data_IF_781112944324
#
_entry.id   IF_781112944324
#
_cell.length_a   1.000
_cell.length_b   1.000
_cell.length_c   1.000
_cell.angle_alpha   90.00
_cell.angle_beta   90.00
_cell.angle_gamma   90.00
#
_symmetry.space_group_name_H-M   'P 1'
#
loop_
_entity.id
_entity.type
_entity.pdbx_description
1 polymer ?
#
# COMPACT_ATOMS: atom_id res chain seq x y z
N UNK A 1 -4.19 4.84 26.07
CA UNK A 1 -3.51 5.50 24.97
C UNK A 1 -3.50 4.91 23.29
N UNK A 2 -3.71 3.92 23.71
CA UNK A 2 -4.10 3.33 22.63
C UNK A 2 -5.37 3.24 22.16
N UNK A 3 -6.07 3.28 22.95
CA UNK A 3 -7.56 3.69 22.86
C UNK A 3 -8.28 5.15 21.69
N UNK A 4 -6.63 5.67 22.14
CA UNK A 4 -7.04 7.54 21.80
C UNK A 4 -6.23 7.81 20.13
N UNK A 5 -4.94 6.25 20.07
CA UNK A 5 -4.86 6.40 18.40
C UNK A 5 -5.44 5.43 17.69
N UNK A 6 -6.12 4.41 18.39
CA UNK A 6 -7.12 4.22 17.13
C UNK A 6 -8.61 4.90 17.18
N UNK A 7 -8.77 6.06 17.90
CA UNK A 7 -9.59 6.97 18.06
C UNK A 7 -9.52 8.04 17.34
N UNK A 8 -8.46 8.47 16.83
CA UNK A 8 -7.84 9.41 16.12
C UNK A 8 -7.57 8.74 14.34
N UNK A 9 -7.05 7.35 14.47
CA UNK A 9 -6.72 6.88 13.05
C UNK A 9 -8.69 6.60 12.41
N UNK A 10 -9.05 6.15 13.26
CA UNK A 10 -11.04 6.39 13.25
C UNK A 10 -11.83 7.34 12.97
N UNK A 11 -11.27 8.97 14.22
CA UNK A 11 -11.95 9.62 13.29
C UNK A 11 -11.26 10.26 12.58
N UNK A 12 -10.37 10.38 11.75
CA UNK A 12 -9.26 10.29 10.37
C UNK A 12 -9.90 10.01 9.27
N UNK A 13 -10.51 8.71 9.38
CA UNK A 13 -11.03 7.95 8.58
C UNK A 13 -12.90 8.76 8.01
N UNK A 14 -13.20 9.13 9.29
CA UNK A 14 -14.44 10.26 9.00
C UNK A 14 -14.13 11.35 8.70
N UNK A 15 -13.26 12.07 8.54
CA UNK A 15 -12.96 13.67 8.22
C UNK A 15 -12.16 13.90 7.15
N UNK A 16 -11.07 12.88 6.53
CA UNK A 16 -10.96 13.02 4.74
C UNK A 16 -11.29 11.38 4.25
N UNK A 17 -12.11 11.45 3.27
CA UNK A 17 -12.81 10.41 2.87
C UNK A 17 -11.68 9.69 2.60
N UNK A 18 -10.81 8.53 3.41
CA UNK A 18 -9.85 7.74 3.06
C UNK A 18 -9.84 6.49 2.92
N UNK A 19 -10.02 5.93 1.51
CA UNK A 19 -10.16 4.48 1.61
C UNK A 19 -8.98 3.95 1.52
N UNK A 20 -9.02 2.39 2.43
CA UNK A 20 -8.02 2.26 2.92
C UNK A 20 -8.24 0.52 1.53
N UNK A 21 -7.24 0.59 1.16
CA UNK A 21 -6.58 -0.25 0.16
C UNK A 21 -6.64 -1.84 1.12
N UNK A 22 -6.41 -3.21 0.60
CA UNK A 22 -6.30 -4.25 1.21
C UNK A 22 -5.08 -4.76 0.46
N UNK A 23 -3.74 -5.06 1.57
CA UNK A 23 -2.80 -5.55 0.68
C UNK A 23 -3.14 -6.77 -0.54
N UNK A 24 -3.05 -6.97 -1.34
CA UNK A 24 -2.71 -8.42 -2.67
C UNK A 24 -1.77 -9.24 -1.76
N UNK A 25 -2.27 -10.62 -1.71
CA UNK A 25 -1.36 -11.92 -0.76
C UNK A 25 0.31 -11.48 -1.71
N UNK A 26 1.54 -11.78 -1.03
CA UNK A 26 2.54 -11.49 -1.19
C UNK A 26 3.33 -12.72 -1.05
N UNK A 27 4.53 -12.92 -1.61
CA UNK A 27 5.32 -14.22 -1.72
C UNK A 27 5.76 -14.44 -0.08
N UNK A 28 5.90 -13.33 0.96
CA UNK A 28 5.84 -13.32 2.50
C UNK A 28 5.04 -14.30 3.05
N UNK A 29 3.46 -13.86 2.29
CA UNK A 29 2.75 -14.73 3.40
C UNK A 29 2.33 -16.04 2.95
N UNK A 30 2.51 -16.55 1.22
CA UNK A 30 2.86 -17.95 0.62
C UNK A 30 4.18 -18.53 1.75
N UNK A 31 4.89 -17.97 1.87
CA UNK A 31 6.07 -18.84 2.55
C UNK A 31 5.49 -18.46 4.02
N UNK A 32 5.44 -17.93 4.66
CA UNK A 32 5.01 -17.80 6.31
C UNK A 32 3.58 -19.21 6.86
N UNK A 33 3.22 -18.81 5.42
CA UNK A 33 1.63 -19.72 5.74
C UNK A 33 2.11 -21.29 5.78
N UNK A 34 3.38 -21.92 5.16
CA UNK A 34 3.77 -23.07 5.06
C UNK A 34 4.94 -23.23 6.36
N UNK A 35 5.67 -21.95 6.30
CA UNK A 35 6.46 -21.77 7.57
C UNK A 35 6.92 -20.24 8.32
N UNK A 36 6.13 -20.43 9.61
CA UNK A 36 5.77 -18.90 10.13
C UNK A 36 6.76 -18.13 10.42
N UNK A 37 8.01 -18.96 10.35
CA UNK A 37 9.36 -18.51 10.51
C UNK A 37 9.67 -17.44 9.18
N UNK A 38 9.57 -17.89 8.15
CA UNK A 38 9.72 -16.98 7.30
C UNK A 38 8.95 -15.92 6.51
N UNK A 39 7.96 -15.16 7.82
CA UNK A 39 7.80 -13.76 7.53
C UNK A 39 8.89 -13.14 8.19
N UNK A 40 10.01 -14.18 8.65
CA UNK A 40 11.20 -13.02 9.14
C UNK A 40 12.00 -13.08 8.34
N UNK A 41 12.63 -13.73 7.03
CA UNK A 41 13.56 -13.93 6.14
C UNK A 41 13.59 -12.89 5.15
N UNK A 42 14.64 -12.35 5.81
CA UNK A 42 15.18 -10.66 4.51
C UNK A 42 14.55 -10.75 3.08
N UNK A 43 14.78 -12.06 2.39
CA UNK A 43 14.25 -12.45 1.11
C UNK A 43 13.04 -11.14 0.94
N UNK A 44 12.14 -11.84 2.38
CA UNK A 44 10.50 -11.12 2.16
C UNK A 44 10.38 -10.10 2.60
N UNK A 45 11.50 -9.23 3.56
CA UNK A 45 11.17 -7.72 3.90
C UNK A 45 10.26 -7.10 2.91
N UNK A 46 10.09 -6.78 1.75
CA UNK A 46 9.92 -5.64 0.63
C UNK A 46 9.50 -6.94 -0.55
N UNK A 47 8.70 -7.94 -0.38
CA UNK A 47 8.03 -9.12 -0.99
C UNK A 47 7.08 -8.54 -1.52
N UNK A 48 7.52 -9.07 -3.16
CA UNK A 48 6.44 -8.13 -4.21
C UNK A 48 4.76 -9.35 -4.07
N UNK A 49 3.86 -8.76 -4.49
CA UNK A 49 2.91 -9.49 -5.08
C UNK A 49 2.71 -10.93 -5.51
N UNK A 50 1.85 -12.07 -5.41
CA UNK A 50 1.98 -13.29 -5.85
C UNK A 50 1.44 -13.02 -7.09
N UNK A 51 2.05 -13.21 -8.56
CA UNK A 51 1.02 -13.41 -9.84
C UNK A 51 -0.42 -13.83 -9.67
N UNK A 52 -0.80 -14.31 -8.80
CA UNK A 52 -2.36 -14.77 -8.47
C UNK A 52 -2.97 -13.93 -8.41
N UNK A 53 -2.30 -13.23 -7.15
CA UNK A 53 -3.13 -12.04 -6.28
C UNK A 53 -3.23 -10.52 -7.38
N UNK A 54 -2.05 -10.24 -8.00
CA UNK A 54 -1.90 -9.25 -9.25
C UNK A 54 -3.65 -9.74 -9.59
N UNK A 55 -3.99 -10.95 -10.36
CA UNK A 55 -5.24 -11.23 -11.26
C UNK A 55 -5.81 -11.25 -9.91
N UNK A 56 -6.19 -11.69 -8.90
CA UNK A 56 -7.71 -11.58 -7.79
C UNK A 56 -7.59 -10.34 -7.63
N UNK A 57 -7.08 -9.90 -6.62
CA UNK A 57 -6.99 -8.67 -5.55
C UNK A 57 -6.91 -7.53 -5.97
N UNK A 58 -6.63 -6.94 -7.35
CA UNK A 58 -6.22 -6.12 -8.48
C UNK A 58 -7.45 -6.01 -9.21
N UNK A 59 -8.37 -6.83 -9.55
CA UNK A 59 -9.12 -6.98 -10.23
C UNK A 59 -10.48 -6.44 -9.18
N UNK A 60 -10.35 -7.55 -8.37
CA UNK A 60 -11.53 -7.13 -7.20
C UNK A 60 -12.21 -6.03 -6.64
N UNK A 61 -10.73 -5.20 -6.46
CA UNK A 61 -10.28 -3.66 -5.69
C UNK A 61 -10.34 -2.79 -6.80
N UNK A 62 -9.99 -3.01 -8.38
CA UNK A 62 -10.15 -1.89 -9.40
C UNK A 62 -11.69 -2.28 -9.72
N UNK A 63 -12.73 -2.89 -9.55
CA UNK A 63 -13.83 -3.14 -9.92
C UNK A 63 -14.27 -2.63 -9.08
N UNK A 64 -14.66 -2.60 -7.80
CA UNK A 64 -15.00 -1.83 -6.61
C UNK A 64 -15.00 -0.44 -6.63
N UNK A 65 -13.75 0.03 -7.08
CA UNK A 65 -13.27 1.20 -7.16
C UNK A 65 -13.96 2.12 -8.33
N UNK A 66 -13.85 1.28 -9.08
CA UNK A 66 -14.41 2.10 -10.81
C UNK A 66 -15.90 1.96 -11.03
N UNK A 67 -16.35 0.85 -10.90
CA UNK A 67 -17.75 0.90 -10.81
C UNK A 67 -18.74 1.54 -9.80
N UNK A 68 -17.97 2.04 -9.06
CA UNK A 68 -18.31 2.92 -7.95
C UNK A 68 -18.64 4.87 -8.31
N UNK A 69 -16.89 4.90 -9.05
CA UNK A 69 -16.81 5.89 -9.32
C UNK A 69 -15.87 6.48 -8.13
N UNK A 70 -15.23 5.61 -7.67
CA UNK A 70 -14.16 6.33 -6.37
C UNK A 70 -13.18 6.75 -7.22
N UNK A 71 -12.51 5.42 -8.08
CA UNK A 71 -11.11 6.22 -8.90
C UNK A 71 -11.03 7.69 -9.12
N UNK A 72 -12.58 8.39 -9.88
CA UNK A 72 -12.46 9.57 -10.40
C UNK A 72 -12.43 10.65 -9.18
N UNK A 73 -12.59 10.25 -8.69
CA UNK A 73 -12.95 11.47 -6.94
C UNK A 73 -11.59 11.38 -5.96
N UNK A 74 -10.83 11.11 -6.49
CA UNK A 74 -9.41 10.60 -5.78
C UNK A 74 -8.45 11.36 -6.29
N UNK A 75 -7.63 12.93 -5.73
CA UNK A 75 -6.92 14.01 -6.17
C UNK A 75 -5.71 12.96 -5.63
N UNK A 76 -5.45 12.52 -4.74
CA UNK A 76 -3.74 11.75 -4.17
C UNK A 76 -4.05 10.82 -3.39
N UNK A 77 -2.76 9.59 -4.67
CA UNK A 77 -2.71 8.39 -3.37
C UNK A 77 -1.27 8.33 -2.79
N UNK A 78 -1.55 8.56 -1.89
CA UNK A 78 -0.42 7.90 -0.94
C UNK A 78 -0.13 6.71 -0.45
N UNK A 79 1.19 5.75 -0.89
CA UNK A 79 1.71 4.86 -0.47
C UNK A 79 2.89 4.44 0.87
N UNK A 80 2.89 3.49 1.09
CA UNK A 80 3.94 2.89 1.75
C UNK A 80 4.63 2.48 0.82
N UNK A 81 6.32 2.51 0.50
CA UNK A 81 7.53 2.52 -0.04
C UNK A 81 7.84 0.79 -0.24
N UNK A 82 6.31 0.12 0.31
CA UNK A 82 6.76 -1.27 -0.11
C UNK A 82 6.54 -1.67 -1.44
N UNK A 83 7.02 -2.48 -1.85
CA UNK A 83 6.74 -3.12 -3.12
C UNK A 83 5.04 -4.07 -3.39
N UNK A 84 4.85 -4.75 -2.35
CA UNK A 84 3.09 -5.17 -2.35
C UNK A 84 2.72 -4.40 -2.59
N UNK A 85 2.85 -3.09 -1.66
CA UNK A 85 1.69 -1.59 -1.17
C UNK A 85 1.75 -1.24 -2.82
N UNK A 86 2.87 -0.59 -3.11
CA UNK A 86 3.10 0.49 -4.94
C UNK A 86 2.25 -1.05 -5.44
N UNK A 87 2.67 -1.79 -5.58
CA UNK A 87 1.68 -2.78 -6.63
C UNK A 87 0.74 -3.04 -6.57
N UNK A 88 -0.33 -3.12 -5.32
CA UNK A 88 -1.87 -3.08 -5.33
C UNK A 88 -2.42 -1.58 -5.55
N UNK A 89 -1.63 -0.47 -5.15
CA UNK A 89 -2.36 0.56 -5.11
C UNK A 89 -2.28 0.99 -6.67
N UNK A 90 -1.01 0.93 -7.60
CA UNK A 90 -0.74 0.72 -9.21
C UNK A 90 -2.15 -0.17 -9.66
N UNK A 91 -2.10 -0.99 -9.31
CA UNK A 91 -3.07 -2.31 -10.37
C UNK A 91 -4.85 -1.45 -9.96
N UNK A 92 -4.69 -0.94 -8.62
CA UNK A 92 -6.20 -0.07 -8.44
C UNK A 92 -6.43 1.04 -9.08
N UNK A 93 -5.64 1.77 -8.87
CA UNK A 93 -5.55 3.26 -9.37
C UNK A 93 -4.93 3.99 -10.50
N UNK A 94 -3.98 3.05 -11.14
CA UNK A 94 -3.49 3.11 -12.47
C UNK A 94 -4.04 3.24 -13.42
N UNK A 95 -3.85 3.77 -14.90
CA UNK A 95 -4.41 4.10 -15.85
C UNK A 95 -4.47 2.51 -16.69
N UNK A 96 -5.60 2.39 -17.80
CA UNK A 96 -5.62 0.80 -18.47
C UNK A 96 -3.98 1.07 -19.26
N UNK A 97 -4.01 -0.44 -19.67
CA UNK A 97 -2.82 -0.50 -20.48
C UNK A 97 -2.27 0.50 -21.39
N UNK A 98 -0.54 0.22 -21.36
CA UNK A 98 -0.31 1.14 -22.60
C UNK A 98 -0.66 1.01 -24.03
N UNK A 99 -2.09 2.10 -24.77
CA UNK A 99 -2.47 1.80 -25.81
C UNK A 99 -0.78 2.48 -26.83
N UNK A 100 -0.47 2.14 -27.62
CA UNK A 100 0.29 2.56 -29.00
C UNK A 100 0.42 4.08 -29.25
N UNK A 101 -0.78 4.56 -28.82
CA UNK A 101 -0.91 6.01 -29.35
C UNK A 101 -0.30 7.10 -28.50
N UNK A 102 -0.19 6.71 -27.13
CA UNK A 102 -0.05 8.17 -25.73
C UNK A 102 1.23 7.81 -25.32
N UNK A 103 2.11 8.39 -25.29
CA UNK A 103 3.51 8.74 -24.85
C UNK A 103 3.35 8.80 -23.49
N UNK A 104 2.55 8.39 -22.03
CA UNK A 104 2.67 8.38 -21.20
C UNK A 104 3.92 7.75 -20.57
N UNK A 105 4.52 8.42 -19.24
CA UNK A 105 5.61 7.01 -18.83
C UNK A 105 4.86 6.47 -18.54
N UNK A 106 5.29 5.00 -18.23
CA UNK A 106 4.65 4.11 -17.31
C UNK A 106 4.39 4.49 -15.78
N UNK A 107 3.22 4.18 -15.19
CA UNK A 107 3.47 4.44 -13.34
C UNK A 107 3.90 3.23 -13.15
N UNK A 108 3.93 1.87 -13.27
CA UNK A 108 4.76 0.70 -13.14
C UNK A 108 5.78 0.21 -14.03
N UNK A 109 6.74 -0.22 -14.57
CA UNK A 109 7.34 -0.90 -15.51
C UNK A 109 7.00 -2.18 -15.47
N UNK A 110 6.74 -3.03 -16.79
CA UNK A 110 6.45 -4.42 -17.20
C UNK A 110 7.56 -4.84 -16.07
N UNK A 111 6.72 -5.92 -15.64
CA UNK A 111 7.51 -7.11 -14.94
C UNK A 111 8.32 -6.71 -13.75
N UNK A 112 7.49 -5.67 -13.31
CA UNK A 112 8.30 -5.08 -12.15
C UNK A 112 7.94 -6.06 -10.68
N UNK A 113 8.69 -6.40 -9.72
CA UNK A 113 8.83 -7.37 -9.16
C UNK A 113 8.49 -8.89 -9.28
N UNK A 114 9.15 -9.41 -10.42
CA UNK A 114 9.00 -10.56 -11.47
C UNK A 114 7.46 -11.28 -11.48
N UNK A 115 6.56 -9.57 -11.70
CA UNK A 115 4.86 -10.49 -11.64
C UNK A 115 4.30 -10.87 -12.95
N UNK A 116 5.04 -10.94 -13.96
CA UNK A 116 5.17 -11.50 -15.15
C UNK A 116 3.57 -10.35 -15.45
N UNK A 117 3.24 -9.14 -14.82
CA UNK A 117 2.47 -7.84 -15.65
C UNK A 117 3.22 -6.92 -16.39
N UNK A 118 2.00 -6.82 -17.37
CA UNK A 118 2.19 -5.53 -18.28
C UNK A 118 2.82 -4.29 -17.23
N UNK A 119 3.25 -3.23 -18.40
CA UNK A 119 3.57 -1.79 -17.92
C UNK A 119 2.04 -1.47 -17.70
N UNK A 120 1.82 -0.42 -16.72
CA UNK A 120 0.58 0.13 -16.12
C UNK A 120 0.77 1.55 -16.31
N UNK A 121 0.18 1.92 -17.04
CA UNK A 121 -0.02 3.54 -17.43
C UNK A 121 -0.16 4.78 -16.49
N UNK A 122 0.92 5.78 -16.29
CA UNK A 122 0.18 6.83 -15.97
C UNK A 122 -1.16 7.80 -15.99
N UNK A 123 -1.65 7.22 -17.64
CA UNK A 123 -2.61 8.10 -17.92
C UNK A 123 -4.09 7.89 -17.39
N UNK A 124 -4.46 8.80 -16.89
CA UNK A 124 -6.05 9.19 -16.06
C UNK A 124 -5.71 8.39 -14.67
N UNK A 125 -4.24 8.50 -13.84
CA UNK A 125 -4.43 7.83 -13.21
C UNK A 125 -3.76 9.28 -11.77
N UNK A 126 -4.66 9.17 -10.45
CA UNK A 126 -4.43 10.54 -9.79
C UNK A 126 -2.49 10.41 -9.45
N UNK A 127 -2.18 11.04 -9.16
CA UNK A 127 -0.82 11.60 -8.30
C UNK A 127 -0.75 10.42 -7.30
N UNK A 128 0.59 10.05 -7.36
CA UNK A 128 0.85 9.08 -6.22
C UNK A 128 2.30 9.67 -5.15
N UNK A 129 2.25 9.23 -4.33
CA UNK A 129 3.26 9.54 -3.12
C UNK A 129 3.92 8.44 -2.66
N UNK A 130 4.85 8.03 -2.71
CA UNK A 130 5.60 6.98 -1.94
C UNK A 130 6.55 7.39 -0.53
N UNK A 131 5.90 7.50 0.50
CA UNK A 131 5.90 8.01 2.05
C UNK A 131 6.27 6.83 2.88
N UNK A 132 7.59 7.06 3.68
CA UNK A 132 7.50 6.28 4.64
C UNK A 132 6.93 5.90 5.94
N UNK A 133 6.62 7.67 5.94
CA UNK A 133 5.85 7.80 7.39
C UNK A 133 4.82 7.03 7.35
N UNK A 134 3.72 6.21 6.09
CA UNK A 134 2.48 5.39 6.06
C UNK A 134 3.24 3.74 5.72
N UNK A 135 4.46 3.51 6.11
CA UNK A 135 4.58 2.43 5.77
C UNK A 135 4.15 1.51 7.00
N UNK A 136 3.52 0.12 6.92
CA UNK A 136 3.40 -0.57 8.26
C UNK A 136 4.58 -1.18 8.51
N UNK A 137 4.09 -1.65 10.26
CA UNK A 137 5.23 -2.54 10.89
C UNK A 137 5.46 -4.09 10.52
N UNK A 138 6.66 -4.17 10.16
CA UNK A 138 6.99 -5.68 9.39
C UNK A 138 6.95 -6.39 10.08
N UNK A 139 6.42 -6.79 10.97
CA UNK A 139 5.71 -8.33 11.92
C UNK A 139 4.58 -7.88 12.94
N UNK A 140 3.82 -8.78 12.52
CA UNK A 140 2.26 -9.08 13.42
C UNK A 140 2.30 -10.17 14.19
N UNK A 141 2.94 -9.99 15.42
CA UNK A 141 2.39 -10.74 16.60
C UNK A 141 3.35 -10.44 17.50
N UNK A 142 2.73 -9.97 19.19
CA UNK A 142 3.19 -10.06 20.43
C UNK A 142 3.59 -11.34 20.66
N UNK A 143 3.84 -12.71 20.05
CA UNK A 143 4.07 -13.90 20.50
C UNK A 143 5.56 -14.56 19.92
N UNK A 144 6.09 -13.52 19.18
CA UNK A 144 7.54 -14.31 18.62
C UNK A 144 8.56 -13.96 18.96
N UNK A 145 9.02 -14.63 20.05
CA UNK A 145 10.46 -14.81 21.32
C UNK A 145 11.69 -14.70 21.03
N UNK A 146 11.54 -15.14 19.24
CA UNK A 146 12.79 -15.79 18.45
C UNK A 146 13.47 -15.04 17.24
N UNK A 147 13.73 -14.21 17.27
CA UNK A 147 14.91 -13.10 16.60
C UNK A 147 15.09 -11.47 17.13
N UNK A 148 16.15 -11.51 17.16
CA UNK A 148 16.44 -9.70 16.76
C UNK A 148 17.67 -9.23 15.94
N UNK A 149 17.70 -8.70 15.11
CA UNK A 149 18.35 -7.82 14.31
C UNK A 149 17.81 -6.87 13.23
N UNK A 150 17.31 -6.18 13.49
CA UNK A 150 16.28 -4.85 14.40
C UNK A 150 16.08 -4.32 14.90
N UNK A 151 16.04 -3.27 15.68
CA UNK A 151 14.83 -2.96 16.87
C UNK A 151 13.19 -2.91 16.55
N UNK A 152 12.60 -3.73 17.03
CA UNK A 152 11.04 -3.53 16.90
C UNK A 152 11.16 -2.41 17.14
N UNK A 153 10.33 -1.83 15.85
CA UNK A 153 10.24 0.05 16.31
C UNK A 153 9.22 0.48 17.61
N UNK A 154 9.75 1.29 18.62
CA UNK A 154 9.05 1.35 19.57
C UNK A 154 7.82 1.59 19.32
N UNK A 155 6.90 1.07 20.18
CA UNK A 155 5.51 1.46 19.80
C UNK A 155 5.67 3.03 20.38
N UNK A 156 6.53 3.84 20.68
CA UNK A 156 6.17 5.33 21.05
C UNK A 156 7.04 6.01 19.36
N UNK A 157 7.87 5.38 19.00
CA UNK A 157 8.41 5.63 17.85
C UNK A 157 7.21 5.60 16.57
N UNK A 158 6.60 4.46 16.65
CA UNK A 158 5.57 4.08 15.56
C UNK A 158 4.44 5.18 15.74
N UNK A 159 4.20 5.53 17.03
CA UNK A 159 3.38 6.70 17.26
C UNK A 159 3.67 7.97 16.77
N UNK A 160 5.10 8.72 16.96
CA UNK A 160 5.37 9.65 16.95
C UNK A 160 5.45 9.46 14.57
N UNK A 161 6.00 8.13 14.51
CA UNK A 161 6.11 8.52 13.15
C UNK A 161 4.33 8.74 12.15
N UNK A 162 3.50 7.94 12.95
CA UNK A 162 1.83 8.32 12.26
C UNK A 162 1.68 9.58 12.77
N UNK A 163 1.85 10.61 13.74
CA UNK A 163 2.10 11.77 14.53
C UNK A 163 2.57 12.36 13.43
N UNK A 164 3.74 12.41 12.53
CA UNK A 164 4.32 12.82 11.46
C UNK A 164 3.63 13.07 9.79
N UNK A 165 3.11 11.68 9.90
CA UNK A 165 1.93 11.38 8.90
C UNK A 165 1.20 12.29 8.36
N UNK A 166 0.09 12.86 9.91
CA UNK A 166 -0.83 12.93 9.74
C UNK A 166 -0.63 14.47 9.90
N UNK A 167 0.11 15.20 10.97
CA UNK A 167 0.55 16.53 10.36
C UNK A 167 1.16 16.80 8.68
N UNK A 168 1.56 15.83 8.46
CA UNK A 168 1.76 16.27 7.01
C UNK A 168 0.69 16.16 5.85
N UNK A 169 0.06 14.98 6.54
CA UNK A 169 -1.42 14.88 5.65
C UNK A 169 -2.20 16.16 5.91
N UNK A 170 -2.50 17.06 6.94
CA UNK A 170 -3.26 17.89 7.86
C UNK A 170 -2.59 19.39 6.43
N UNK A 171 -1.65 19.47 5.54
CA UNK A 171 -0.92 20.35 4.73
C UNK A 171 -1.61 20.44 3.79
N UNK A 172 -1.86 19.36 3.21
CA UNK A 172 -2.24 18.78 2.00
C UNK A 172 -3.27 19.35 1.16
N UNK A 173 -3.15 20.13 0.40
CA UNK A 173 -4.97 20.43 -0.50
C UNK A 173 -5.63 20.06 -1.22
N UNK A 174 -5.54 18.71 -1.42
CA UNK A 174 -6.17 17.78 -1.53
C UNK A 174 -7.72 16.99 -0.54
N UNK A 175 -8.86 16.83 -1.12
CA UNK A 175 -9.72 17.19 0.04
C UNK A 175 -10.02 15.52 -0.43
N UNK A 176 -9.88 14.65 -1.01
CA UNK A 176 -10.61 13.22 -1.49
C UNK A 176 -8.67 12.51 -1.56
N UNK A 177 -8.38 11.88 -0.40
CA UNK A 177 -6.73 11.04 -0.41
C UNK A 177 -6.93 9.67 -0.31
N UNK A 178 -6.49 8.63 -0.94
CA UNK A 178 -6.37 7.47 -0.51
C UNK A 178 -4.97 7.00 -0.08
N UNK A 179 -4.92 6.24 1.31
CA UNK A 179 -3.75 6.13 2.19
C UNK A 179 -3.54 4.29 1.45
N UNK A 180 -2.63 3.81 1.40
CA UNK A 180 -2.58 2.07 1.41
C UNK A 180 -0.92 1.96 2.24
N UNK A 181 -0.89 1.50 3.23
CA UNK A 181 0.42 1.51 4.30
C UNK A 181 1.09 0.05 4.38
#
# INVERSE_FOLDING_TARGET
MEEVALILLSLMLVTLKQCTVRLAQGFHNVAGEMDHSAYMAPEFFDAAITPPSWLATGRQSEEAVHSKGISKKIELVVVSPLLRTMQTTVGVFGGEGFDDGIKAAPLMTENAGESDHPAISSLNAPPFVAMELCRERLIETDEDTLWTVDVREANEEVAERGQKFLNWLWTREESEITVDS
#
